data_IF_121050543295
#
_entry.id   IF_121050543295
#
_cell.length_a   1.000
_cell.length_b   1.000
_cell.length_c   1.000
_cell.angle_alpha   90.00
_cell.angle_beta   90.00
_cell.angle_gamma   90.00
#
_symmetry.space_group_name_H-M   'P 1'
#
loop_
_entity.id
_entity.type
_entity.pdbx_description
1 polymer ?
#
# COMPACT_ATOMS: atom_id res chain seq x y z
N UNK A 1 12.02 11.42 31.29
CA UNK A 1 12.58 10.21 31.54
C UNK A 1 11.36 9.36 31.69
N UNK A 2 10.10 9.55 32.75
CA UNK A 2 9.09 8.85 32.29
C UNK A 2 8.13 8.77 30.96
N UNK A 3 7.81 9.73 30.44
CA UNK A 3 7.12 9.71 29.34
C UNK A 3 7.98 8.97 27.90
N UNK A 4 9.31 8.85 28.22
CA UNK A 4 10.20 8.32 27.12
C UNK A 4 10.46 7.03 27.07
N UNK A 5 10.21 6.31 28.67
CA UNK A 5 10.34 4.82 28.94
C UNK A 5 8.42 4.23 29.09
N UNK A 6 7.58 5.16 29.20
CA UNK A 6 6.33 4.74 28.78
C UNK A 6 5.73 4.54 27.13
N UNK A 7 6.48 5.57 26.48
CA UNK A 7 6.58 5.25 24.96
C UNK A 7 7.20 4.26 24.43
N UNK A 8 8.21 4.00 25.19
CA UNK A 8 9.42 3.06 24.39
C UNK A 8 8.32 1.44 25.19
N UNK A 9 7.62 1.40 25.92
CA UNK A 9 7.13 -0.32 26.57
C UNK A 9 5.52 0.21 26.12
N UNK A 10 4.98 1.04 25.36
CA UNK A 10 3.79 0.95 24.89
C UNK A 10 3.78 2.78 23.79
N UNK A 11 3.75 2.34 22.59
CA UNK A 11 4.28 3.82 21.41
C UNK A 11 3.12 4.36 21.33
N UNK A 12 1.63 4.10 21.59
CA UNK A 12 0.65 4.35 21.92
C UNK A 12 0.50 5.17 23.24
N UNK A 13 0.95 5.45 24.05
CA UNK A 13 1.28 6.48 25.15
C UNK A 13 1.28 7.68 24.68
N UNK A 14 2.02 7.79 23.56
CA UNK A 14 2.47 9.41 23.25
C UNK A 14 0.54 9.96 22.95
N UNK A 15 -0.32 9.30 22.71
CA UNK A 15 -1.75 10.26 22.41
C UNK A 15 -1.89 10.69 23.63
N UNK A 16 -0.98 10.74 25.20
CA UNK A 16 -1.91 11.27 26.42
C UNK A 16 -0.03 12.00 26.75
N UNK A 17 0.55 12.51 25.75
CA UNK A 17 1.75 12.79 26.32
C UNK A 17 1.18 14.63 25.96
N UNK A 18 1.96 15.69 26.80
CA UNK A 18 1.59 17.08 26.62
C UNK A 18 2.14 17.72 25.23
N UNK A 19 1.42 18.60 24.52
CA UNK A 19 1.90 18.71 23.13
C UNK A 19 3.21 19.25 22.52
N UNK A 20 3.97 19.42 23.86
CA UNK A 20 5.70 19.71 23.44
C UNK A 20 6.41 18.46 23.44
N UNK A 21 5.56 17.00 23.98
CA UNK A 21 6.38 15.63 23.98
C UNK A 21 5.94 15.33 22.77
N UNK A 22 4.64 16.11 22.36
CA UNK A 22 4.18 15.28 20.65
C UNK A 22 4.89 16.08 19.44
N UNK A 23 5.49 17.36 19.94
CA UNK A 23 6.75 17.82 19.09
C UNK A 23 7.44 17.34 19.33
N UNK A 24 8.36 16.83 20.33
CA UNK A 24 9.76 16.17 20.56
C UNK A 24 10.09 14.92 19.89
N UNK A 25 11.30 15.65 19.14
CA UNK A 25 11.76 14.50 17.72
C UNK A 25 11.64 13.24 18.39
N UNK A 26 12.69 13.20 19.58
CA UNK A 26 13.06 11.70 20.32
C UNK A 26 12.11 11.39 20.72
N UNK A 27 10.98 11.62 21.47
CA UNK A 27 10.10 10.67 22.14
C UNK A 27 9.26 10.40 20.90
N UNK A 28 8.90 11.47 20.09
CA UNK A 28 8.44 10.86 19.03
C UNK A 28 8.79 9.65 18.06
N UNK A 29 10.22 10.04 18.05
CA UNK A 29 10.74 8.87 17.29
C UNK A 29 10.75 7.45 18.13
N UNK A 30 10.99 7.74 19.14
CA UNK A 30 11.29 6.19 20.18
C UNK A 30 9.66 5.88 20.24
N UNK A 31 8.30 6.13 20.55
CA UNK A 31 7.11 6.08 20.10
C UNK A 31 6.60 5.01 18.66
N UNK A 32 7.17 5.79 17.81
CA UNK A 32 6.87 5.27 15.90
C UNK A 32 8.07 3.24 15.77
N UNK A 33 9.00 3.57 16.50
CA UNK A 33 10.03 2.73 16.40
C UNK A 33 9.60 1.62 17.34
N UNK A 34 8.66 2.21 18.50
CA UNK A 34 8.02 0.72 19.27
C UNK A 34 6.49 0.45 18.20
N UNK A 35 5.88 1.54 17.57
CA UNK A 35 4.47 1.39 16.83
C UNK A 35 4.44 2.32 15.90
N UNK A 36 4.25 2.10 14.64
CA UNK A 36 4.59 2.84 13.78
C UNK A 36 3.42 3.89 13.57
N UNK A 37 2.13 3.24 14.12
CA UNK A 37 1.03 3.69 13.76
C UNK A 37 0.74 5.13 14.50
N UNK A 38 1.82 5.46 16.27
CA UNK A 38 2.24 5.95 17.07
C UNK A 38 2.39 7.75 16.15
N UNK A 39 2.54 7.82 15.11
CA UNK A 39 2.98 8.73 14.13
C UNK A 39 1.45 9.46 13.67
N UNK A 40 0.40 9.12 14.08
CA UNK A 40 -0.90 10.00 14.00
C UNK A 40 -0.95 10.80 15.39
N UNK A 41 0.13 10.70 16.68
CA UNK A 41 0.10 11.25 17.35
C UNK A 41 0.95 12.64 17.56
N UNK A 42 1.91 12.50 16.33
CA UNK A 42 3.22 13.17 16.32
C UNK A 42 2.43 14.73 15.93
N UNK A 43 3.05 15.94 16.29
CA UNK A 43 3.42 17.08 15.91
C UNK A 43 2.70 17.05 13.92
N UNK A 44 2.19 17.93 13.71
CA UNK A 44 2.27 18.26 11.96
C UNK A 44 3.71 17.99 11.05
N UNK A 45 4.66 19.10 11.96
CA UNK A 45 6.11 19.51 11.07
C UNK A 45 6.48 17.71 11.34
N UNK A 46 6.82 16.52 12.46
CA UNK A 46 7.01 15.54 12.75
C UNK A 46 6.72 14.64 11.42
N UNK A 47 5.49 14.95 11.31
CA UNK A 47 3.94 14.05 10.40
C UNK A 47 5.16 14.00 9.08
N UNK A 48 5.82 15.37 8.41
CA UNK A 48 6.54 15.73 7.69
C UNK A 48 7.77 14.82 7.60
N UNK A 49 8.43 14.76 9.06
CA UNK A 49 9.87 14.74 8.78
C UNK A 49 10.04 12.99 8.39
N UNK A 50 11.03 13.33 7.46
CA UNK A 50 11.02 12.09 6.49
C UNK A 50 11.90 10.64 7.28
N UNK A 51 12.72 11.23 8.03
CA UNK A 51 13.44 10.25 9.03
C UNK A 51 12.48 9.37 10.23
N UNK A 52 11.61 10.16 10.49
CA UNK A 52 10.65 9.72 11.19
C UNK A 52 9.77 9.36 10.70
N UNK A 53 8.69 9.61 9.78
CA UNK A 53 8.06 8.78 9.19
C UNK A 53 8.60 7.67 8.69
N UNK A 54 9.71 7.85 8.02
CA UNK A 54 10.50 6.27 7.22
C UNK A 54 10.95 5.42 8.72
N UNK A 55 10.84 5.89 9.71
CA UNK A 55 10.91 4.79 10.64
C UNK A 55 9.56 3.99 11.31
N UNK A 56 8.53 4.80 11.15
CA UNK A 56 7.29 4.46 11.04
C UNK A 56 6.64 3.67 9.84
N UNK A 57 7.09 3.81 8.82
CA UNK A 57 6.83 3.24 7.93
C UNK A 57 7.40 1.94 7.81
N UNK A 58 8.50 1.87 7.92
CA UNK A 58 9.51 0.80 8.53
C UNK A 58 9.20 -0.25 9.33
N UNK A 59 8.21 0.22 10.54
CA UNK A 59 7.76 -0.58 11.60
C UNK A 59 6.23 -1.21 10.69
N UNK A 60 5.46 -0.26 10.15
CA UNK A 60 4.15 -0.57 9.88
C UNK A 60 3.73 0.16 8.44
N UNK A 61 3.73 -0.58 7.70
CA UNK A 61 3.81 0.12 5.87
C UNK A 61 2.07 1.00 6.09
N UNK A 62 1.39 0.87 6.62
CA UNK A 62 -0.08 1.42 6.68
C UNK A 62 0.21 2.77 7.47
N UNK A 63 1.28 3.03 8.63
CA UNK A 63 1.71 3.96 8.86
C UNK A 63 1.48 5.18 8.03
N UNK A 64 2.32 5.11 6.53
CA UNK A 64 2.03 6.15 5.40
C UNK A 64 0.62 6.96 5.43
N UNK A 65 -0.72 6.62 5.87
CA UNK A 65 -1.61 7.13 6.53
C UNK A 65 -1.85 8.70 7.30
N UNK A 66 -0.94 8.58 8.26
CA UNK A 66 -0.48 9.37 9.43
C UNK A 66 0.32 10.32 8.69
N UNK A 67 1.32 9.86 7.77
CA UNK A 67 2.17 11.12 7.24
C UNK A 67 1.70 12.11 6.58
N UNK A 68 2.34 13.56 6.54
CA UNK A 68 1.88 14.52 6.04
C UNK A 68 1.79 14.56 4.75
N UNK A 69 1.61 15.65 4.05
CA UNK A 69 1.17 15.55 2.36
C UNK A 69 2.71 15.32 1.71
N UNK A 70 3.67 16.02 2.07
CA UNK A 70 5.03 15.65 1.82
C UNK A 70 5.69 14.60 1.86
N UNK A 71 5.72 13.95 2.63
CA UNK A 71 5.85 12.67 2.97
C UNK A 71 5.61 11.47 2.04
N UNK A 72 3.90 11.57 2.21
CA UNK A 72 3.25 10.90 0.88
C UNK A 72 3.42 10.77 -0.28
N UNK A 73 4.34 11.86 -0.75
CA UNK A 73 4.53 11.69 -2.13
C UNK A 73 6.13 11.50 -2.14
N UNK A 74 6.64 11.14 -1.05
CA UNK A 74 8.16 11.25 -0.75
C UNK A 74 8.50 9.99 -1.49
N UNK A 75 8.41 9.80 -2.64
CA UNK A 75 9.28 8.29 -3.31
C UNK A 75 9.51 6.95 -2.28
N UNK A 76 10.59 7.48 -1.90
CA UNK A 76 11.34 6.40 -1.23
C UNK A 76 10.76 5.68 0.51
N UNK A 77 9.99 6.80 0.73
CA UNK A 77 9.29 6.78 1.64
C UNK A 77 7.69 5.29 1.32
N UNK A 78 7.18 5.96 0.28
CA UNK A 78 6.15 5.11 -0.91
C UNK A 78 6.62 4.00 -0.79
N UNK A 79 7.75 3.80 -1.55
CA UNK A 79 8.28 2.87 -2.04
C UNK A 79 8.63 1.50 -0.47
N UNK A 80 9.12 1.93 0.44
CA UNK A 80 8.79 1.17 1.82
C UNK A 80 8.19 0.96 2.61
N UNK A 81 7.07 1.72 1.88
CA UNK A 81 5.41 1.31 2.79
C UNK A 81 5.47 0.11 2.10
N UNK A 82 5.18 0.23 0.63
CA UNK A 82 4.42 -0.30 -0.49
C UNK A 82 4.91 -1.94 -0.91
N UNK A 83 6.28 -2.08 -0.63
CA UNK A 83 7.37 -2.78 -0.20
C UNK A 83 6.60 -4.29 0.76
N UNK A 84 6.35 -3.61 2.17
CA UNK A 84 5.58 -4.49 3.27
C UNK A 84 4.62 -4.28 2.93
N UNK A 85 3.56 -3.28 2.64
CA UNK A 85 2.27 -3.50 2.53
C UNK A 85 1.73 -2.98 1.34
N UNK A 86 1.53 -3.60 0.53
CA UNK A 86 1.07 -2.65 -0.71
C UNK A 86 -0.36 -1.89 -1.23
N UNK A 87 -1.12 -2.61 0.48
CA UNK A 87 -2.62 -1.92 0.39
C UNK A 87 -1.94 0.04 0.74
N UNK A 88 -1.17 -0.07 1.48
CA UNK A 88 -0.31 1.36 1.41
C UNK A 88 -0.14 2.46 0.62
N UNK A 89 -0.22 2.33 -0.89
CA UNK A 89 -0.67 2.59 -1.84
C UNK A 89 -1.70 3.40 -2.23
N UNK A 90 -2.94 3.25 -0.98
CA UNK A 90 -3.98 3.64 -0.86
C UNK A 90 -3.74 5.22 -0.45
N UNK A 91 -2.69 5.17 0.16
CA UNK A 91 -2.92 6.39 1.28
C UNK A 91 -1.30 7.75 0.38
N UNK A 92 -0.73 7.27 -0.46
CA UNK A 92 0.00 7.85 -1.47
C UNK A 92 -0.45 8.86 -1.92
N UNK A 93 0.12 10.40 -2.33
CA UNK A 93 -0.63 11.16 -3.30
C UNK A 93 -0.52 10.35 -4.69
N UNK A 94 -1.73 11.30 -5.25
CA UNK A 94 -2.39 10.91 -6.44
C UNK A 94 -1.04 10.73 -7.61
N UNK A 95 -0.25 11.81 -7.82
CA UNK A 95 1.19 11.18 -8.39
C UNK A 95 1.09 10.05 -8.25
N UNK A 96 1.69 9.58 -7.41
CA UNK A 96 2.47 8.47 -7.03
C UNK A 96 1.70 7.15 -7.18
N UNK A 97 0.48 7.24 -7.01
CA UNK A 97 -0.55 6.60 -8.05
C UNK A 97 -0.72 6.02 -9.26
N UNK A 98 -0.27 6.95 -9.77
CA UNK A 98 0.36 7.36 -11.43
C UNK A 98 1.87 6.63 -11.69
N UNK A 99 2.31 6.42 -10.77
CA UNK A 99 3.51 5.99 -10.82
C UNK A 99 3.79 4.77 -11.01
N UNK A 100 4.19 4.40 -12.24
CA UNK A 100 4.63 2.92 -12.88
C UNK A 100 5.46 1.89 -11.80
N UNK A 101 6.46 2.58 -11.55
CA UNK A 101 7.47 1.79 -10.62
C UNK A 101 6.79 1.62 -9.34
N UNK A 102 6.40 2.63 -8.81
CA UNK A 102 5.27 2.16 -7.62
C UNK A 102 4.92 1.55 -7.39
N UNK A 103 3.75 1.43 -8.28
CA UNK A 103 2.58 0.92 -8.30
C UNK A 103 3.45 -0.82 -8.85
N UNK A 104 3.94 -0.66 -9.72
CA UNK A 104 4.95 -2.77 -9.96
C UNK A 104 5.47 -3.25 -8.45
N UNK A 105 5.88 -1.79 -7.27
CA UNK A 105 6.37 -2.35 -6.21
C UNK A 105 5.39 -3.01 -5.20
N UNK A 106 3.93 -2.51 -5.12
CA UNK A 106 3.02 -2.78 -4.57
C UNK A 106 2.35 -3.62 -4.92
N UNK A 107 2.48 -4.40 -6.27
CA UNK A 107 1.16 -5.21 -6.65
C UNK A 107 2.02 -6.74 -7.01
N UNK A 108 3.94 -6.05 -6.80
CA UNK A 108 4.69 -7.02 -6.53
C UNK A 108 4.67 -7.62 -5.25
N UNK A 109 4.00 -7.00 -3.74
CA UNK A 109 3.89 -7.39 -2.56
C UNK A 109 2.39 -7.95 -2.15
N UNK A 110 1.11 -7.06 -3.05
CA UNK A 110 0.05 -7.49 -2.40
C UNK A 110 -0.80 -7.09 -4.22
N UNK A 111 -1.38 -8.50 -4.93
CA UNK A 111 -1.68 -8.05 -6.33
C UNK A 111 -2.89 -7.35 -6.10
N UNK A 112 -4.05 -7.48 -5.02
CA UNK A 112 -5.05 -6.33 -4.71
C UNK A 112 -4.72 -4.97 -4.55
N UNK A 113 -3.36 -4.74 -4.30
CA UNK A 113 -3.08 -3.57 -4.36
C UNK A 113 -3.59 -2.26 -5.43
N UNK A 114 -3.50 -2.99 -7.03
CA UNK A 114 -3.76 -2.59 -8.17
C UNK A 114 -5.29 -1.77 -7.83
N UNK A 115 -5.91 -1.86 -7.43
CA UNK A 115 -7.32 -1.19 -6.81
C UNK A 115 -7.18 0.71 -6.68
N UNK A 116 -5.59 0.76 -6.17
CA UNK A 116 -5.53 1.90 -5.58
C UNK A 116 -4.26 2.86 -7.20
N UNK A 117 -4.14 1.99 -8.21
CA UNK A 117 -3.45 2.51 -9.02
C UNK A 117 -4.42 3.16 -9.72
N UNK A 118 -3.90 4.51 -10.69
CA UNK A 118 -4.66 5.04 -11.49
C UNK A 118 -5.32 4.33 -12.57
N UNK A 119 -6.46 4.78 -13.17
CA UNK A 119 -7.37 3.26 -14.46
C UNK A 119 -6.04 3.61 -15.28
N UNK A 120 -5.41 4.60 -15.70
CA UNK A 120 -3.98 4.12 -16.82
C UNK A 120 -3.33 3.00 -16.12
N UNK A 121 -2.66 2.78 -15.41
CA UNK A 121 -2.26 1.57 -14.95
C UNK A 121 -2.54 0.35 -14.42
N UNK A 122 -4.21 0.46 -14.00
CA UNK A 122 -5.14 -0.29 -14.26
C UNK A 122 -5.21 -1.15 -15.35
N UNK A 123 -5.03 -0.12 -16.54
CA UNK A 123 -5.34 -0.83 -18.32
C UNK A 123 -4.10 -1.15 -18.74
N UNK A 124 -2.60 -0.96 -18.16
CA UNK A 124 -1.56 -1.23 -17.96
C UNK A 124 -1.36 -2.93 -18.48
N UNK A 125 -1.41 -3.76 -19.65
CA UNK A 125 -1.09 -5.25 -19.40
C UNK A 125 -0.07 -5.20 -18.56
N UNK A 126 1.21 -5.08 -18.39
CA UNK A 126 2.35 -5.15 -17.64
C UNK A 126 1.82 -5.19 -16.17
N UNK A 127 1.35 -4.54 -15.93
CA UNK A 127 0.87 -3.88 -14.51
C UNK A 127 -0.01 -5.03 -14.08
N UNK A 128 -1.07 -5.51 -14.69
CA UNK A 128 -1.93 -5.93 -14.49
C UNK A 128 -1.56 -7.36 -14.78
N UNK A 129 -0.73 -8.32 -15.58
CA UNK A 129 -0.27 -9.31 -15.32
C UNK A 129 0.88 -9.50 -14.33
N UNK A 130 1.73 -8.60 -13.24
CA UNK A 130 1.94 -8.87 -12.44
C UNK A 130 1.22 -9.06 -11.10
N UNK A 131 0.44 -7.92 -11.21
CA UNK A 131 -0.74 -8.35 -10.10
C UNK A 131 -1.47 -9.61 -9.87
N UNK A 132 -1.82 -10.01 -11.39
CA UNK A 132 -2.42 -11.25 -10.84
C UNK A 132 -1.96 -12.72 -11.51
N UNK A 133 -0.77 -12.45 -11.90
CA UNK A 133 0.52 -13.29 -11.13
C UNK A 133 0.66 -13.37 -9.71
N UNK A 134 1.00 -12.11 -9.11
CA UNK A 134 0.75 -12.11 -7.22
C UNK A 134 -0.21 -12.93 -7.01
N UNK A 135 -1.99 -12.36 -7.30
CA UNK A 135 -2.88 -12.83 -6.67
C UNK A 135 -3.88 -12.75 -7.80
N UNK A 136 -4.56 -14.13 -8.19
CA UNK A 136 -5.46 -14.00 -9.18
C UNK A 136 -6.69 -13.18 -8.72
N UNK A 137 -7.13 -13.06 -7.56
CA UNK A 137 -8.69 -12.07 -7.83
C UNK A 137 -7.80 -10.81 -7.98
N UNK A 138 -6.70 -10.10 -8.25
CA UNK A 138 -6.26 -9.34 -8.48
C UNK A 138 -6.77 -8.46 -10.29
N UNK A 139 -7.54 -9.46 -10.94
CA UNK A 139 -8.34 -9.73 -12.04
C UNK A 139 -9.48 -8.40 -11.80
N UNK A 140 -10.51 -8.58 -10.77
CA UNK A 140 -11.33 -7.97 -10.29
C UNK A 140 -11.08 -6.47 -10.49
N UNK A 141 -9.94 -5.84 -10.47
CA UNK A 141 -9.35 -4.50 -10.40
C UNK A 141 -8.71 -3.89 -11.41
N UNK A 142 -8.50 -4.74 -13.00
CA UNK A 142 -8.17 -4.38 -14.37
C UNK A 142 -9.31 -4.15 -14.89
N UNK A 143 -8.58 -2.79 -15.79
CA UNK A 143 -9.72 -2.41 -16.57
C UNK A 143 -10.51 -3.56 -17.50
N UNK A 144 -12.02 -2.99 -17.62
CA UNK A 144 -13.06 -4.10 -18.19
C UNK A 144 -12.09 -4.47 -20.22
N UNK A 145 -11.58 -3.70 -20.73
CA UNK A 145 -10.26 -3.86 -21.42
C UNK A 145 -9.49 -5.28 -21.58
N UNK A 146 -8.99 -5.17 -20.39
CA UNK A 146 -8.34 -6.62 -19.92
C UNK A 146 -8.89 -7.36 -19.10
N UNK A 147 -9.78 -7.50 -18.90
CA UNK A 147 -10.61 -8.37 -18.41
C UNK A 147 -11.59 -9.58 -19.17
N UNK A 148 -11.58 -8.74 -20.57
CA UNK A 148 -11.78 -9.38 -21.83
C UNK A 148 -10.39 -10.22 -22.79
N UNK A 149 -9.08 -9.89 -21.54
CA UNK A 149 -8.01 -10.61 -22.38
C UNK A 149 -8.08 -12.06 -21.95
N UNK A 150 -7.98 -12.89 -22.87
CA UNK A 150 -7.48 -14.66 -22.58
C UNK A 150 -7.08 -14.89 -22.06
N UNK A 151 -5.49 -14.14 -22.21
CA UNK A 151 -4.08 -14.20 -21.89
C UNK A 151 -4.26 -14.19 -20.21
N UNK A 152 -4.80 -12.90 -20.20
CA UNK A 152 -4.23 -12.43 -18.64
C UNK A 152 -5.68 -13.02 -17.65
N UNK A 153 -6.87 -13.56 -18.34
CA UNK A 153 -7.79 -14.44 -17.63
C UNK A 153 -7.22 -15.46 -17.32
N UNK A 154 -6.70 -16.25 -18.26
CA UNK A 154 -5.81 -17.69 -17.90
C UNK A 154 -4.94 -17.78 -17.12
N UNK A 155 -3.94 -16.73 -17.03
CA UNK A 155 -3.08 -16.27 -15.90
C UNK A 155 -3.39 -16.51 -14.68
N UNK A 156 -4.83 -15.58 -14.59
CA UNK A 156 -5.60 -15.40 -13.39
C UNK A 156 -6.08 -16.57 -12.74
N UNK A 157 -6.80 -17.52 -13.20
CA UNK A 157 -7.87 -18.58 -13.62
C UNK A 157 -6.59 -19.46 -13.06
N UNK A 158 -5.50 -19.74 -13.50
CA UNK A 158 -4.31 -20.55 -13.07
C UNK A 158 -3.79 -20.33 -11.63
N UNK A 159 -4.26 -19.49 -11.37
CA UNK A 159 -3.44 -18.70 -9.71
C UNK A 159 -4.68 -19.05 -9.11
N UNK A 160 -6.10 -18.87 -9.31
CA UNK A 160 -7.11 -18.98 -8.12
C UNK A 160 -7.93 -18.80 -9.55
N UNK A 161 -9.01 -20.43 -9.52
CA UNK A 161 -10.07 -20.83 -9.51
C UNK A 161 -11.39 -19.56 -9.76
N UNK A 162 -11.62 -18.89 -8.58
CA UNK A 162 -12.45 -17.88 -8.05
C UNK A 162 -12.04 -17.09 -9.19
N UNK A 163 -11.14 -16.51 -9.64
CA UNK A 163 -10.88 -15.71 -10.33
C UNK A 163 -11.56 -15.01 -11.50
N UNK A 164 -12.06 -16.34 -12.27
CA UNK A 164 -12.76 -16.48 -13.68
C UNK A 164 -13.94 -15.67 -13.38
N UNK A 165 -14.80 -15.55 -12.57
CA UNK A 165 -15.89 -14.82 -12.10
C UNK A 165 -15.74 -12.85 -12.15
N UNK A 166 -14.59 -12.75 -12.13
CA UNK A 166 -13.69 -11.63 -12.69
C UNK A 166 -13.83 -11.26 -14.30
N UNK A 167 -13.82 -12.37 -14.97
CA UNK A 167 -13.28 -12.19 -16.72
C UNK A 167 -14.63 -11.39 -16.88
N UNK A 168 -14.37 -10.46 -18.51
CA UNK A 168 -15.41 -10.67 -19.12
C UNK A 168 -16.71 -11.43 -19.22
N UNK A 169 -17.88 -10.75 -19.57
CA UNK A 169 -19.15 -12.46 -19.87
C UNK A 169 -18.89 -12.74 -21.00
N UNK A 170 -18.09 -12.11 -22.18
CA UNK A 170 -17.62 -13.22 -23.63
C UNK A 170 -16.43 -14.52 -22.90
N UNK A 171 -16.17 -13.99 -21.44
CA UNK A 171 -15.49 -15.06 -21.82
C UNK A 171 -15.72 -16.49 -20.72
N UNK A 172 -16.89 -15.94 -19.86
CA UNK A 172 -17.58 -17.28 -19.49
C UNK A 172 -17.81 -18.65 -19.67
N UNK A 173 -18.10 -18.56 -21.21
CA UNK A 173 -18.26 -19.75 -22.06
C UNK A 173 -16.79 -20.02 -22.82
N UNK A 174 -16.10 -19.48 -22.64
CA UNK A 174 -15.04 -20.09 -23.09
C UNK A 174 -14.36 -21.69 -22.85
N UNK A 175 -14.06 -22.50 -23.00
CA UNK A 175 -14.17 -23.75 -22.84
C UNK A 175 -12.65 -23.80 -21.98
N UNK A 176 -11.42 -23.06 -22.78
CA UNK A 176 -10.14 -23.12 -22.27
C UNK A 176 -10.01 -22.03 -20.87
N UNK A 177 -11.35 -21.25 -20.31
CA UNK A 177 -11.46 -20.48 -18.78
C UNK A 177 -12.33 -21.72 -17.73
N UNK A 178 -13.29 -22.63 -18.68
CA UNK A 178 -13.73 -22.99 -17.61
C UNK A 178 -13.66 -24.42 -17.35
N UNK A 179 -12.81 -25.20 -17.66
CA UNK A 179 -12.21 -26.74 -17.97
C UNK A 179 -10.83 -25.89 -16.47
N UNK A 180 -10.26 -25.15 -16.39
CA UNK A 180 -8.89 -24.97 -15.37
C UNK A 180 -9.35 -24.81 -14.18
#
# INVERSE_FOLDING_TARGET
EVVLEAVRQRGFALRHAAQALRSDREVVRAAVEQNGFALQYAADHLRNDQGIVQAAVAKHGGALQFAGGEARSARDVVISAVAQHGDALQHAAHHMKCNREIVLAAVGSWGCALQHASAELRADAEVALAAVRREGTALQYVSGALAANKELVLAAVSQCHHASRYADDSLHSDDDVVDL
#
